data_IF_465904739426
#
_entry.id   IF_465904739426
#
_cell.length_a   1.000
_cell.length_b   1.000
_cell.length_c   1.000
_cell.angle_alpha   90.00
_cell.angle_beta   90.00
_cell.angle_gamma   90.00
#
_symmetry.space_group_name_H-M   'P 1'
#
loop_
_entity.id
_entity.type
_entity.pdbx_description
1 polymer ?
#
# COMPACT_ATOMS: atom_id res chain seq x y z
N UNK A 1 30.32 1.90 -10.07
CA UNK A 1 30.44 0.56 -9.02
C UNK A 1 28.80 -0.25 -9.38
N UNK A 2 29.07 -1.29 -9.97
CA UNK A 2 28.35 -2.35 -9.88
C UNK A 2 27.34 -2.88 -8.77
N UNK A 3 26.47 -3.16 -8.02
CA UNK A 3 25.76 -3.90 -6.87
C UNK A 3 25.12 -4.21 -7.38
N UNK A 4 24.80 -5.14 -6.61
CA UNK A 4 23.82 -6.26 -6.43
C UNK A 4 22.77 -6.39 -5.73
N UNK A 5 21.59 -6.58 -5.64
CA UNK A 5 20.31 -6.64 -4.73
C UNK A 5 19.56 -8.03 -4.70
N UNK A 6 18.83 -7.95 -3.62
CA UNK A 6 17.97 -9.82 -3.86
C UNK A 6 16.81 -9.16 -3.23
N UNK A 7 16.11 -9.95 -4.08
CA UNK A 7 14.60 -10.08 -3.43
C UNK A 7 13.59 -10.91 -3.73
N UNK A 8 13.06 -11.38 -3.37
CA UNK A 8 11.77 -12.51 -2.96
C UNK A 8 10.67 -11.74 -3.79
N UNK A 9 10.42 -12.62 -4.94
CA UNK A 9 9.25 -12.35 -5.62
C UNK A 9 8.26 -12.62 -4.95
N UNK A 10 7.21 -11.75 -4.76
CA UNK A 10 5.68 -11.90 -4.19
C UNK A 10 5.00 -11.67 -5.71
N UNK A 11 4.83 -12.65 -6.44
CA UNK A 11 3.38 -11.64 -7.89
C UNK A 11 3.53 -13.13 -7.77
N UNK A 12 3.05 -14.46 -7.27
CA UNK A 12 3.01 -15.84 -7.07
C UNK A 12 3.39 -16.60 -5.45
N UNK A 13 2.87 -17.41 -5.57
CA UNK A 13 3.04 -18.32 -4.46
C UNK A 13 4.65 -18.85 -4.07
N UNK A 14 5.20 -19.39 -4.88
CA UNK A 14 6.17 -19.64 -5.17
C UNK A 14 7.83 -18.87 -4.62
N UNK A 15 7.74 -17.97 -4.68
CA UNK A 15 8.47 -17.17 -3.65
C UNK A 15 10.07 -16.40 -4.65
N UNK A 16 9.99 -16.94 -5.73
CA UNK A 16 11.20 -17.03 -6.65
C UNK A 16 11.90 -16.15 -5.91
N UNK A 17 13.74 -16.38 -5.83
CA UNK A 17 14.71 -15.77 -5.31
C UNK A 17 15.37 -14.94 -6.89
N UNK A 18 15.01 -13.57 -6.44
CA UNK A 18 15.88 -12.59 -7.53
C UNK A 18 17.05 -11.97 -7.33
N UNK A 19 17.41 -12.04 -8.05
CA UNK A 19 19.00 -10.88 -8.00
C UNK A 19 19.09 -9.83 -9.17
N UNK A 20 19.28 -8.52 -8.75
CA UNK A 20 18.94 -6.90 -9.67
C UNK A 20 20.08 -6.73 -9.19
N UNK A 21 21.07 -6.75 -10.80
CA UNK A 21 22.30 -5.76 -10.74
C UNK A 21 21.73 -4.46 -11.35
N UNK A 22 22.90 -3.89 -10.62
CA UNK A 22 22.53 -2.39 -11.17
C UNK A 22 23.89 -1.61 -11.19
N UNK A 23 23.66 0.04 -11.54
CA UNK A 23 24.98 0.85 -11.63
C UNK A 23 24.25 2.14 -11.18
N UNK A 24 24.46 3.00 -9.92
CA UNK A 24 24.11 4.04 -9.74
C UNK A 24 22.32 3.41 -9.54
N UNK A 25 21.61 4.55 -10.42
CA UNK A 25 20.08 4.27 -10.71
C UNK A 25 19.86 3.30 -11.82
N UNK A 26 20.56 2.76 -12.41
CA UNK A 26 20.68 2.20 -13.50
C UNK A 26 20.17 0.76 -13.68
N UNK A 27 19.33 0.21 -13.82
CA UNK A 27 19.50 -1.92 -13.98
C UNK A 27 19.85 -1.86 -14.69
N UNK A 28 21.32 -3.27 -14.76
CA UNK A 28 21.91 -3.50 -15.95
C UNK A 28 21.49 -5.26 -16.26
N UNK A 29 21.06 -5.64 -15.18
CA UNK A 29 20.63 -6.78 -15.17
C UNK A 29 19.54 -7.79 -14.33
N UNK A 30 18.66 -8.17 -13.94
CA UNK A 30 17.62 -9.44 -13.64
C UNK A 30 17.75 -10.83 -13.84
N UNK A 31 17.85 -11.49 -12.70
CA UNK A 31 17.90 -12.64 -12.60
C UNK A 31 17.14 -13.74 -12.11
N UNK A 32 17.11 -15.05 -11.93
CA UNK A 32 16.19 -15.63 -10.78
C UNK A 32 14.64 -15.72 -11.09
N UNK A 33 14.20 -14.90 -12.25
CA UNK A 33 12.60 -14.73 -12.42
C UNK A 33 12.21 -16.21 -13.23
N UNK A 34 11.47 -16.75 -12.93
CA UNK A 34 10.86 -17.72 -13.62
C UNK A 34 9.45 -17.47 -14.66
N UNK A 35 9.60 -16.08 -14.88
CA UNK A 35 8.32 -15.61 -15.29
C UNK A 35 8.49 -14.19 -15.55
N UNK A 36 7.68 -13.00 -16.25
CA UNK A 36 7.78 -11.66 -16.47
C UNK A 36 7.36 -11.16 -15.06
N UNK A 37 6.57 -11.44 -14.17
CA UNK A 37 6.17 -10.92 -13.04
C UNK A 37 7.37 -10.76 -12.08
N UNK A 38 8.37 -11.23 -11.96
CA UNK A 38 9.46 -11.68 -11.14
C UNK A 38 10.11 -10.24 -11.57
N UNK A 39 10.58 -9.82 -12.81
CA UNK A 39 11.49 -8.99 -13.45
C UNK A 39 10.61 -7.35 -13.19
N UNK A 40 8.93 -7.58 -13.66
CA UNK A 40 8.66 -6.67 -13.16
C UNK A 40 8.71 -5.94 -11.78
N UNK A 41 8.12 -6.90 -10.87
CA UNK A 41 7.87 -6.61 -9.81
C UNK A 41 9.83 -6.23 -9.18
N UNK A 42 10.76 -6.79 -9.96
CA UNK A 42 12.09 -6.15 -8.89
C UNK A 42 12.33 -4.99 -9.70
N UNK A 43 12.03 -4.66 -10.61
CA UNK A 43 12.36 -3.52 -11.48
C UNK A 43 11.68 -2.20 -10.56
N UNK A 44 10.14 -2.40 -9.93
CA UNK A 44 9.34 -1.78 -9.52
C UNK A 44 10.31 -1.53 -7.88
N UNK A 45 10.26 -2.41 -7.41
CA UNK A 45 10.86 -2.41 -5.82
C UNK A 45 11.97 -1.31 -6.07
N UNK A 46 13.17 -2.15 -6.83
CA UNK A 46 13.92 -0.88 -7.04
C UNK A 46 13.73 0.46 -7.56
N UNK A 47 13.14 0.87 -8.16
CA UNK A 47 13.00 2.06 -8.75
C UNK A 47 11.73 2.79 -8.08
N UNK A 48 10.71 2.43 -7.46
CA UNK A 48 9.53 2.91 -7.19
C UNK A 48 8.92 2.15 -6.54
N UNK A 49 9.27 1.67 -4.80
CA UNK A 49 8.78 0.67 -3.74
C UNK A 49 7.51 1.45 -3.63
N UNK A 50 6.23 0.49 -3.74
CA UNK A 50 5.27 1.34 -3.56
C UNK A 50 4.71 -0.21 -2.79
N UNK A 51 3.48 0.48 -1.50
CA UNK A 51 3.49 -0.64 -0.20
C UNK A 51 1.33 -0.17 -0.25
N UNK A 52 0.55 -1.38 -0.56
CA UNK A 52 -0.81 -1.27 0.07
C UNK A 52 -0.87 -0.67 1.63
N UNK A 53 -1.62 -0.28 1.23
CA UNK A 53 -2.03 0.21 3.06
C UNK A 53 -3.14 0.09 3.90
N UNK A 54 -3.81 -0.95 4.89
CA UNK A 54 -4.66 -0.96 5.37
C UNK A 54 -4.61 -0.53 6.95
N UNK A 55 -5.44 0.06 7.38
CA UNK A 55 -5.45 0.41 9.04
C UNK A 55 -7.12 0.61 9.60
N UNK A 56 -6.94 1.16 10.91
CA UNK A 56 -8.28 1.54 11.47
C UNK A 56 -8.24 3.03 12.24
N UNK A 57 -9.22 3.64 11.74
CA UNK A 57 -9.57 5.26 12.25
C UNK A 57 -10.57 5.20 13.52
N UNK A 58 -10.87 5.98 14.12
CA UNK A 58 -11.38 6.37 15.09
C UNK A 58 -13.09 6.44 14.59
N UNK A 59 -13.80 5.21 15.06
CA UNK A 59 -15.57 6.18 14.64
C UNK A 59 -16.40 6.08 16.12
N UNK A 60 -16.91 7.01 16.03
CA UNK A 60 -18.37 7.27 17.26
C UNK A 60 -19.38 7.01 16.93
N UNK A 61 -20.35 6.43 17.88
CA UNK A 61 -21.26 6.14 17.80
C UNK A 61 -21.95 4.96 17.29
N UNK A 62 -20.86 3.90 16.80
CA UNK A 62 -20.93 2.58 15.95
C UNK A 62 -20.69 1.68 17.96
N UNK A 63 -20.74 0.31 17.37
CA UNK A 63 -20.64 -0.84 18.06
C UNK A 63 -19.54 -0.90 18.70
N UNK A 64 -18.50 -0.65 17.25
CA UNK A 64 -16.89 -0.86 17.85
C UNK A 64 -16.48 0.54 17.51
N UNK A 65 -15.73 0.99 18.18
CA UNK A 65 -14.91 2.06 18.31
C UNK A 65 -13.93 2.29 17.13
N UNK A 66 -13.29 1.17 16.11
CA UNK A 66 -12.53 1.37 15.32
C UNK A 66 -13.11 0.51 13.89
N UNK A 67 -12.66 1.80 13.07
CA UNK A 67 -13.04 1.19 11.48
C UNK A 67 -12.13 0.99 10.61
N UNK A 68 -11.99 -0.11 10.34
CA UNK A 68 -10.86 -0.66 9.31
C UNK A 68 -11.22 0.32 7.95
N UNK A 69 -10.03 0.89 7.50
CA UNK A 69 -9.98 1.25 5.87
C UNK A 69 -8.96 0.72 5.27
N UNK A 70 -8.50 1.07 4.29
CA UNK A 70 -7.48 1.15 3.43
C UNK A 70 -7.56 2.37 2.14
N UNK A 71 -6.08 1.95 1.44
CA UNK A 71 -6.11 3.19 0.81
C UNK A 71 -6.23 2.38 -1.12
N UNK A 72 -6.74 2.81 -1.41
CA UNK A 72 -7.51 2.10 -3.15
C UNK A 72 -6.36 2.04 -3.52
N UNK A 73 -5.40 2.25 -3.67
CA UNK A 73 -3.95 2.16 -4.51
C UNK A 73 -2.40 2.11 -3.65
N UNK A 74 -1.67 1.58 -4.52
CA UNK A 74 -0.07 1.96 -3.61
C UNK A 74 0.19 3.04 -3.32
N UNK A 75 0.75 2.95 -2.39
CA UNK A 75 1.70 4.50 -1.77
C UNK A 75 3.01 4.40 -1.92
N UNK A 76 3.95 5.18 -2.26
CA UNK A 76 5.56 5.15 -2.14
C UNK A 76 5.46 4.76 -0.81
N UNK A 77 6.94 3.95 -0.51
CA UNK A 77 7.19 3.52 0.79
C UNK A 77 7.86 4.18 1.77
N UNK A 78 8.40 4.78 1.41
CA UNK A 78 9.03 6.31 1.72
C UNK A 78 8.15 7.35 2.99
N UNK A 79 6.95 7.07 1.92
CA UNK A 79 5.73 8.15 2.74
C UNK A 79 4.72 7.29 3.65
N UNK A 80 5.27 5.75 3.69
CA UNK A 80 3.96 5.08 5.05
C UNK A 80 3.60 5.85 6.04
N UNK A 81 4.66 5.95 6.98
CA UNK A 81 5.09 6.87 8.17
C UNK A 81 4.14 7.91 7.93
N UNK A 82 4.24 8.68 7.24
CA UNK A 82 3.26 10.19 6.84
C UNK A 82 2.08 9.77 7.06
N UNK A 83 1.71 8.92 5.76
CA UNK A 83 0.17 8.34 4.86
C UNK A 83 -0.45 7.79 6.32
N UNK A 84 0.38 6.89 7.55
CA UNK A 84 -0.61 6.38 8.61
C UNK A 84 -0.93 6.97 9.42
N UNK A 85 0.03 8.35 9.93
CA UNK A 85 -0.43 9.22 10.62
C UNK A 85 -1.65 10.58 10.06
N UNK A 86 -1.55 10.67 8.87
CA UNK A 86 -2.96 11.46 8.56
C UNK A 86 -3.85 10.57 8.14
N UNK A 87 -3.94 9.25 8.33
CA UNK A 87 -4.97 8.48 8.31
C UNK A 87 -5.61 8.55 9.58
N UNK A 88 -4.69 8.27 10.87
CA UNK A 88 -5.01 8.32 12.05
C UNK A 88 -5.89 10.13 12.66
N UNK A 89 -5.56 10.26 12.09
CA UNK A 89 -6.69 11.70 12.66
C UNK A 89 -7.54 12.15 12.12
N UNK A 90 -7.92 10.80 11.52
CA UNK A 90 -9.45 10.97 10.77
C UNK A 90 -10.38 10.76 12.11
N UNK A 91 -11.09 11.15 12.39
CA UNK A 91 -12.41 10.35 13.60
C UNK A 91 -13.94 10.33 12.65
N UNK A 92 -14.57 9.51 12.33
CA UNK A 92 -15.85 9.53 11.56
C UNK A 92 -17.10 8.78 12.40
N UNK A 93 -17.96 9.45 11.86
CA UNK A 93 -19.20 9.52 12.84
C UNK A 93 -19.98 8.21 11.59
N UNK A 94 -20.55 7.34 12.90
CA UNK A 94 -22.02 6.07 12.48
C UNK A 94 -23.17 6.86 11.54
N UNK A 95 -23.40 6.15 10.54
CA UNK A 95 -23.37 5.44 9.85
C UNK A 95 -22.44 5.68 8.67
N UNK A 96 -21.88 4.57 8.51
CA UNK A 96 -20.40 4.39 7.64
C UNK A 96 -20.71 3.05 6.43
N UNK A 97 -20.73 3.31 5.77
CA UNK A 97 -20.70 2.61 4.63
C UNK A 97 -19.63 1.63 4.06
N UNK A 98 -19.50 0.65 3.82
CA UNK A 98 -18.66 -0.09 3.20
C UNK A 98 -18.05 0.38 1.97
N UNK A 99 -16.77 0.78 1.67
CA UNK A 99 -16.55 1.62 0.47
C UNK A 99 -16.78 3.15 0.11
N UNK A 100 -16.99 3.47 1.55
CA UNK A 100 -17.65 5.00 1.49
C UNK A 100 -16.42 5.77 1.75
N UNK A 101 -15.78 6.50 1.28
CA UNK A 101 -14.63 7.59 1.13
C UNK A 101 -14.88 8.38 2.05
N UNK A 102 -13.24 8.01 2.62
CA UNK A 102 -13.18 9.12 3.69
C UNK A 102 -12.35 10.41 3.21
N UNK A 103 -10.92 10.04 2.54
CA UNK A 103 -10.24 11.10 2.30
C UNK A 103 -10.00 11.11 0.14
N UNK A 104 -10.36 12.06 -0.15
CA UNK A 104 -10.45 11.73 -1.54
C UNK A 104 -8.70 11.92 -2.22
N UNK A 105 -8.13 12.43 -3.16
CA UNK A 105 -6.67 12.09 -3.48
C UNK A 105 -5.86 12.86 -2.70
N UNK A 106 -5.45 11.27 -1.75
CA UNK A 106 -5.02 10.79 -0.60
C UNK A 106 -3.30 11.19 -0.94
N UNK A 107 -2.60 11.97 0.04
CA UNK A 107 -1.04 12.28 -0.15
C UNK A 107 -1.42 12.80 -1.48
N UNK A 108 -2.23 13.94 -2.27
CA UNK A 108 -2.12 14.32 -3.49
C UNK A 108 -2.05 13.63 -4.51
N UNK A 109 -2.67 12.28 -4.44
CA UNK A 109 -2.22 11.19 -5.81
C UNK A 109 -3.87 11.07 -6.07
N UNK A 110 -4.27 11.46 -7.74
CA UNK A 110 -5.08 11.96 -7.75
C UNK A 110 -5.54 10.31 -8.39
N UNK A 111 -6.71 10.02 -7.61
CA UNK A 111 -7.93 8.61 -8.29
C UNK A 111 -7.49 7.50 -6.77
N UNK A 112 -6.30 8.03 -5.78
CA UNK A 112 -5.94 7.34 -4.67
C UNK A 112 -7.09 7.51 -3.67
N UNK A 113 -7.51 7.09 -2.99
CA UNK A 113 -8.81 7.54 -2.02
C UNK A 113 -8.23 6.25 -0.53
N UNK A 114 -8.47 7.01 0.64
CA UNK A 114 -8.63 6.44 1.87
C UNK A 114 -10.58 6.11 1.66
N UNK A 115 -11.03 4.63 2.24
CA UNK A 115 -12.30 4.16 1.70
C UNK A 115 -12.56 3.16 3.32
N UNK A 116 -13.80 3.30 3.70
CA UNK A 116 -14.20 2.06 4.47
C UNK A 116 -14.37 1.04 4.15
N UNK A 117 -13.45 -0.52 4.74
CA UNK A 117 -13.63 -1.43 5.10
C UNK A 117 -14.98 -1.89 5.19
N UNK A 118 -15.38 -1.58 5.78
CA UNK A 118 -16.86 -2.09 6.44
C UNK A 118 -17.96 -1.17 6.55
N UNK A 119 -19.19 -2.08 6.50
CA UNK A 119 -19.66 -0.82 7.01
C UNK A 119 -20.76 -1.07 8.81
N UNK A 120 -20.87 0.11 8.91
CA UNK A 120 -21.42 0.05 10.79
C UNK A 120 -22.57 1.25 10.81
N UNK A 121 -23.31 0.55 11.73
CA UNK A 121 -24.50 1.37 11.85
C UNK A 121 -24.32 2.25 12.99
N UNK A 122 -25.21 3.19 13.24
CA UNK A 122 -25.13 4.03 14.87
C UNK A 122 -25.67 2.72 15.91
N UNK A 123 -25.56 3.17 16.95
CA UNK A 123 -26.04 2.37 18.16
C UNK A 123 -27.05 3.24 18.10
N UNK A 124 -28.05 2.33 18.45
CA UNK A 124 -29.88 3.03 18.61
C UNK A 124 -29.83 3.65 20.34
#
# INVERSE_FOLDING_TARGET
MVKAKEYTCIGCPIGCPLQLVHKGSKITEISGNECDRGAKYAKQEFTDPRREISTTVEIIGARWKRLPVKVTGPVKKGRILEATRQIHTIQVKAPVKLGQVLIEDFLGAKGIDVVACRSMDPIA
#
